data_IF_418686965631
#
_entry.id   IF_418686965631
#
_cell.length_a   1.000
_cell.length_b   1.000
_cell.length_c   1.000
_cell.angle_alpha   90.00
_cell.angle_beta   90.00
_cell.angle_gamma   90.00
#
_symmetry.space_group_name_H-M   'P 1'
#
loop_
_entity.id
_entity.type
_entity.pdbx_description
1 polymer ?
#
# COMPACT_ATOMS: atom_id res chain seq x y z
N UNK A 1 12.16 -5.77 11.66
CA UNK A 1 11.01 -5.26 12.11
C UNK A 1 11.12 -4.27 12.88
N UNK A 2 12.22 -3.99 13.71
CA UNK A 2 12.61 -3.24 14.67
C UNK A 2 12.16 -1.69 14.29
N UNK A 3 12.38 -1.25 13.01
CA UNK A 3 12.76 0.60 12.28
C UNK A 3 11.29 0.68 12.09
N UNK A 4 9.98 -0.32 11.86
CA UNK A 4 8.94 0.36 11.47
C UNK A 4 8.23 1.25 12.62
N UNK A 5 8.10 0.04 14.31
CA UNK A 5 7.39 0.56 15.05
C UNK A 5 8.16 1.73 15.80
N UNK A 6 9.30 2.33 15.25
CA UNK A 6 10.29 3.47 16.07
C UNK A 6 9.83 4.57 15.14
N UNK A 7 9.51 4.17 13.53
CA UNK A 7 8.97 5.30 13.09
C UNK A 7 7.50 5.81 13.06
N UNK A 8 6.64 4.95 13.26
CA UNK A 8 5.85 5.22 13.70
C UNK A 8 5.12 5.86 15.38
N UNK A 9 5.83 5.90 16.11
CA UNK A 9 6.00 5.81 17.65
C UNK A 9 6.55 7.45 17.47
N UNK A 10 7.29 7.95 16.30
CA UNK A 10 8.03 9.37 16.09
C UNK A 10 6.70 10.27 15.22
N UNK A 11 5.76 9.63 14.94
CA UNK A 11 4.43 10.17 14.16
C UNK A 11 4.57 10.31 12.98
N UNK A 12 5.22 9.19 11.83
CA UNK A 12 6.02 9.44 10.75
C UNK A 12 5.22 8.16 10.13
N UNK A 13 4.81 8.31 8.84
CA UNK A 13 4.03 7.42 8.12
C UNK A 13 5.18 6.04 7.49
N UNK A 14 5.46 5.19 7.81
CA UNK A 14 6.34 4.25 7.15
C UNK A 14 6.28 3.86 6.38
N UNK A 15 7.08 4.04 4.86
CA UNK A 15 6.79 3.51 3.54
C UNK A 15 7.51 1.73 3.93
N UNK A 16 6.75 0.81 3.69
CA UNK A 16 6.71 -0.31 3.24
C UNK A 16 6.72 -1.39 2.39
N UNK A 17 7.32 -2.38 2.25
CA UNK A 17 7.50 -3.33 1.03
C UNK A 17 6.64 -4.57 1.28
N UNK A 18 6.29 -4.61 -0.41
CA UNK A 18 5.53 -6.42 -0.57
C UNK A 18 6.44 -7.71 0.39
N UNK A 19 7.49 -7.27 0.92
CA UNK A 19 8.12 -8.85 1.72
C UNK A 19 7.11 -8.66 3.49
N UNK A 20 7.00 -7.11 3.64
CA UNK A 20 6.19 -7.04 5.15
C UNK A 20 4.83 -7.25 4.85
N UNK A 21 3.97 -6.35 3.73
CA UNK A 21 2.58 -6.57 3.88
C UNK A 21 2.33 -7.57 3.80
N UNK A 22 2.12 -9.16 3.43
CA UNK A 22 1.81 -10.34 3.81
C UNK A 22 2.02 -10.80 5.19
N UNK A 23 2.95 -10.73 5.93
CA UNK A 23 3.20 -10.24 6.94
C UNK A 23 1.99 -10.04 8.31
N UNK A 24 2.15 -8.71 7.92
CA UNK A 24 0.69 -7.96 8.64
C UNK A 24 -0.16 -7.81 8.07
N UNK A 25 -0.86 -8.54 7.33
CA UNK A 25 -2.12 -8.78 7.11
C UNK A 25 -2.39 -10.29 6.50
N UNK A 26 -1.66 -11.47 6.97
CA UNK A 26 -1.96 -12.99 7.16
C UNK A 26 -2.50 -13.69 5.40
N UNK A 27 -2.34 -12.26 4.72
CA UNK A 27 -2.22 -12.74 3.08
C UNK A 27 -0.78 -13.49 2.25
N UNK A 28 -1.69 -14.43 1.72
CA UNK A 28 0.02 -14.82 1.19
C UNK A 28 -0.18 -14.08 -0.25
N UNK A 29 1.27 -13.40 -0.52
CA UNK A 29 1.70 -12.94 -1.72
C UNK A 29 1.05 -12.74 -3.22
N UNK A 30 0.70 -14.16 -3.38
CA UNK A 30 -0.14 -13.81 -4.71
C UNK A 30 -1.32 -13.51 -4.36
N UNK A 31 -2.25 -14.04 -2.97
CA UNK A 31 -3.73 -13.37 -3.35
C UNK A 31 -3.57 -11.66 -3.32
N UNK A 32 -2.51 -11.05 -2.76
CA UNK A 32 -2.10 -9.64 -2.74
C UNK A 32 -2.22 -9.12 -3.99
N UNK A 33 -1.39 -9.72 -5.28
CA UNK A 33 -1.29 -9.54 -6.69
C UNK A 33 -2.22 -10.23 -7.40
N UNK A 34 -2.87 -11.20 -7.02
CA UNK A 34 -4.35 -11.56 -7.38
C UNK A 34 -5.47 -9.92 -7.59
N UNK A 35 -5.37 -9.68 -6.18
CA UNK A 35 -6.43 -8.49 -5.62
C UNK A 35 -5.35 -7.21 -6.72
N UNK A 36 -4.36 -6.74 -6.84
CA UNK A 36 -4.12 -5.49 -6.94
C UNK A 36 -4.25 -5.51 -8.40
N UNK A 37 -4.31 -6.36 -9.48
CA UNK A 37 -4.35 -6.71 -10.68
C UNK A 37 -5.99 -7.24 -10.70
N UNK A 38 -6.84 -7.29 -10.44
CA UNK A 38 -8.53 -7.56 -10.16
C UNK A 38 -9.34 -6.11 -10.96
N UNK A 39 -10.09 -6.22 -11.71
CA UNK A 39 -10.80 -4.78 -12.14
C UNK A 39 -12.91 -5.44 -11.05
N UNK A 40 -12.92 -4.67 -10.27
CA UNK A 40 -12.55 -3.52 -9.57
C UNK A 40 -11.53 -3.53 -8.84
N UNK A 41 -10.73 -2.90 -8.51
CA UNK A 41 -9.09 -2.66 -7.70
C UNK A 41 -9.47 -2.95 -6.10
N UNK A 42 -8.96 -4.31 -5.88
CA UNK A 42 -9.37 -4.59 -4.85
C UNK A 42 -7.72 -4.58 -3.27
N UNK A 43 -6.91 -3.97 -3.97
CA UNK A 43 -6.33 -3.74 -2.94
C UNK A 43 -5.26 -2.59 -3.53
N UNK A 44 -4.54 -1.41 -2.48
CA UNK A 44 -4.04 -0.38 -2.64
C UNK A 44 -2.99 -0.81 -3.84
N UNK A 45 -2.75 0.14 -4.50
CA UNK A 45 -1.59 0.68 -5.28
C UNK A 45 -0.32 0.85 -4.75
N UNK A 46 1.18 0.74 -4.98
CA UNK A 46 2.25 0.99 -4.48
C UNK A 46 2.51 2.11 -5.48
N UNK A 47 3.96 3.26 -4.33
CA UNK A 47 3.82 4.45 -4.84
C UNK A 47 4.97 3.54 -5.66
N UNK A 48 5.31 4.02 -6.49
CA UNK A 48 7.14 3.44 -7.69
C UNK A 48 7.75 4.82 -7.42
N UNK A 49 9.31 4.18 -6.78
CA UNK A 49 10.12 5.08 -5.83
C UNK A 49 11.61 4.13 -7.09
N UNK A 50 11.88 4.57 -8.43
CA UNK A 50 13.12 3.84 -9.04
C UNK A 50 12.66 2.23 -8.93
N UNK A 51 13.18 1.43 -8.70
CA UNK A 51 12.92 -0.15 -9.16
C UNK A 51 11.94 -0.47 -8.07
N UNK A 52 11.55 0.17 -6.89
CA UNK A 52 10.95 -0.36 -5.65
C UNK A 52 9.40 -0.15 -5.72
N UNK A 53 8.72 -0.70 -5.14
CA UNK A 53 7.48 -0.50 -4.87
C UNK A 53 7.22 -0.50 -3.52
N UNK A 54 6.63 1.01 -3.06
CA UNK A 54 6.21 0.90 -1.48
C UNK A 54 4.88 1.57 -1.10
N UNK A 55 4.61 1.31 0.32
CA UNK A 55 3.24 1.54 0.37
C UNK A 55 3.20 2.38 1.38
N UNK A 56 2.41 3.17 1.98
CA UNK A 56 2.21 3.80 3.02
C UNK A 56 1.69 3.23 4.31
N UNK A 57 2.23 2.84 5.82
CA UNK A 57 1.68 1.98 6.56
C UNK A 57 0.26 2.14 6.38
N UNK A 58 -0.19 3.62 6.56
CA UNK A 58 -1.55 4.21 6.92
C UNK A 58 -2.45 3.82 5.97
N UNK A 59 -2.27 3.87 4.52
CA UNK A 59 -2.94 3.14 3.64
C UNK A 59 -2.65 1.43 3.75
N UNK A 60 -2.13 0.73 4.14
CA UNK A 60 -1.70 -0.78 4.33
C UNK A 60 -2.88 -1.04 5.82
N UNK A 61 -2.98 0.35 7.03
CA UNK A 61 -3.84 0.14 8.07
C UNK A 61 -5.33 0.33 7.84
N UNK A 62 -5.30 1.23 6.88
CA UNK A 62 -6.91 1.36 6.51
C UNK A 62 -7.32 0.33 5.67
N UNK A 63 -6.87 -0.59 4.70
CA UNK A 63 -6.80 -1.91 3.98
C UNK A 63 -7.09 -2.68 4.67
N UNK A 64 -6.37 -2.91 6.07
CA UNK A 64 -6.53 -3.98 7.04
C UNK A 64 -7.64 -3.78 7.53
N UNK A 65 -8.35 -2.43 8.34
CA UNK A 65 -9.54 -2.14 9.19
C UNK A 65 -10.75 -2.44 8.07
N UNK A 66 -10.72 -2.55 6.81
CA UNK A 66 -11.82 -1.99 5.81
C UNK A 66 -12.26 -0.92 5.44
N UNK A 67 -11.61 0.15 5.87
CA UNK A 67 -11.80 1.46 5.85
C UNK A 67 -10.80 1.78 4.68
N UNK A 68 -10.02 1.47 3.80
CA UNK A 68 -9.51 2.04 2.56
C UNK A 68 -10.71 1.87 1.53
N UNK A 69 -10.85 2.94 0.45
CA UNK A 69 -11.56 3.16 -0.05
C UNK A 69 -10.42 2.96 -1.63
N UNK A 70 -10.79 2.42 -3.05
CA UNK A 70 -10.14 2.24 -4.00
C UNK A 70 -10.03 3.55 -4.24
N UNK A 71 -8.87 4.23 -4.50
CA UNK A 71 -9.02 5.68 -5.63
C UNK A 71 -8.82 5.26 -6.71
N UNK A 72 -10.43 5.43 -7.28
CA UNK A 72 -10.79 5.52 -8.65
C UNK A 72 -10.21 6.27 -8.96
N UNK A 73 -9.21 6.52 -9.85
CA UNK A 73 -8.48 7.24 -11.03
C UNK A 73 -8.64 9.00 -10.73
N UNK A 74 -8.15 9.40 -9.53
CA UNK A 74 -8.01 10.80 -9.22
C UNK A 74 -7.31 11.32 -9.97
N UNK A 75 -7.52 11.41 -10.94
CA UNK A 75 -6.83 12.53 -11.52
C UNK A 75 -4.97 12.90 -12.37
N UNK A 76 -4.63 12.31 -13.05
CA UNK A 76 -3.22 12.52 -13.48
C UNK A 76 -2.75 14.24 -13.83
N UNK A 77 -2.24 14.95 -12.67
CA UNK A 77 -1.88 15.77 -13.38
C UNK A 77 -1.54 16.54 -14.85
N UNK A 78 -0.86 15.01 -15.44
CA UNK A 78 0.07 15.09 -16.70
C UNK A 78 -1.02 14.97 -17.68
N UNK A 79 -2.21 15.13 -17.70
CA UNK A 79 -3.21 15.44 -18.74
C UNK A 79 -3.76 16.93 -18.91
N UNK A 80 -3.57 17.59 -18.75
CA UNK A 80 -3.04 18.91 -18.50
C UNK A 80 -1.73 19.81 -19.23
N UNK A 81 -1.51 19.18 -20.53
CA UNK A 81 -0.58 20.05 -21.14
C UNK A 81 -0.64 20.47 -22.50
#
# INVERSE_FOLDING_TARGET
MKRIGVARAAGLDPDVRMNFIPKYLGESRASLYAKMNAAPQKFPSPNKRGRGSFWPLSVIDAYRRSEWVPQTDQGNPADIA
#
